data_IF_482223887448
#
_entry.id   IF_482223887448
#
_cell.length_a   1.000
_cell.length_b   1.000
_cell.length_c   1.000
_cell.angle_alpha   90.00
_cell.angle_beta   90.00
_cell.angle_gamma   90.00
#
_symmetry.space_group_name_H-M   'P 1'
#
loop_
_entity.id
_entity.type
_entity.pdbx_description
1 polymer ?
#
# COMPACT_ATOMS: atom_id res chain seq x y z
N UNK A 1 -4.75 -14.70 3.96
CA UNK A 1 -5.86 -15.39 3.49
C UNK A 1 -5.94 -17.01 2.89
N UNK A 2 -4.96 -16.77 2.11
CA UNK A 2 -4.71 -18.47 1.22
C UNK A 2 -4.38 -19.44 2.52
N UNK A 3 -3.65 -19.32 3.11
CA UNK A 3 -3.52 -20.52 4.21
C UNK A 3 -4.58 -21.07 4.99
N UNK A 4 -5.63 -19.81 5.21
CA UNK A 4 -6.67 -20.47 6.05
C UNK A 4 -7.67 -21.08 4.87
N UNK A 5 -7.89 -20.75 3.88
CA UNK A 5 -8.64 -21.47 2.76
C UNK A 5 -7.88 -22.66 2.36
N UNK A 6 -6.89 -22.42 2.09
CA UNK A 6 -6.20 -24.00 1.70
C UNK A 6 -6.66 -24.93 2.88
N UNK A 7 -6.21 -24.90 3.64
CA UNK A 7 -6.07 -25.76 5.10
C UNK A 7 -7.69 -25.70 5.78
N UNK A 8 -8.68 -24.98 4.92
CA UNK A 8 -10.33 -24.62 5.14
C UNK A 8 -10.53 -24.64 6.67
N UNK A 9 -9.68 -23.84 7.43
CA UNK A 9 -9.74 -23.37 8.85
C UNK A 9 -10.29 -22.13 9.24
N UNK A 10 -11.00 -21.70 9.97
CA UNK A 10 -11.82 -20.19 10.28
C UNK A 10 -10.92 -19.69 11.16
N UNK A 11 -10.04 -19.66 12.01
CA UNK A 11 -9.24 -19.23 12.52
C UNK A 11 -7.68 -19.86 12.73
N UNK A 12 -6.59 -18.76 12.59
CA UNK A 12 -5.62 -18.90 12.94
C UNK A 12 -4.54 -17.91 13.97
N UNK A 13 -4.12 -19.16 14.87
CA UNK A 13 -3.06 -18.33 15.84
C UNK A 13 -2.31 -17.79 15.06
N UNK A 14 -1.53 -16.28 15.67
CA UNK A 14 -0.60 -15.83 15.46
C UNK A 14 0.45 -15.50 16.45
N UNK A 15 1.84 -16.17 16.29
CA UNK A 15 2.65 -16.26 17.78
C UNK A 15 3.96 -15.14 17.08
N UNK A 16 4.53 -14.98 18.00
CA UNK A 16 5.94 -14.10 17.60
C UNK A 16 7.28 -15.18 17.79
N UNK A 17 8.28 -14.15 17.29
CA UNK A 17 9.34 -15.62 16.74
C UNK A 17 10.05 -16.78 17.84
N UNK A 18 8.85 -16.30 19.08
CA UNK A 18 9.56 -17.44 20.43
C UNK A 18 8.59 -18.51 20.54
N UNK A 19 7.55 -18.43 19.36
CA UNK A 19 6.36 -19.17 19.82
C UNK A 19 5.21 -18.79 20.79
N UNK A 20 5.16 -17.57 21.20
CA UNK A 20 4.31 -17.19 21.99
C UNK A 20 3.41 -16.46 21.16
N UNK A 21 2.34 -16.73 22.23
CA UNK A 21 0.97 -16.55 20.99
C UNK A 21 0.35 -14.55 21.13
N UNK A 22 0.78 -14.17 20.31
CA UNK A 22 0.26 -12.50 20.20
C UNK A 22 -1.41 -12.67 20.12
N UNK A 23 -1.86 -13.37 19.42
CA UNK A 23 -3.26 -13.09 19.25
C UNK A 23 -4.12 -14.41 18.35
N UNK A 24 -5.02 -14.23 17.63
CA UNK A 24 -5.74 -15.16 16.67
C UNK A 24 -6.95 -14.04 15.72
N UNK A 25 -6.26 -14.72 14.38
CA UNK A 25 -6.90 -13.86 13.08
C UNK A 25 -7.96 -14.89 12.50
N UNK A 26 -9.05 -14.43 12.57
CA UNK A 26 -10.42 -15.06 12.23
C UNK A 26 -11.13 -14.44 11.28
N UNK A 27 -12.02 -15.00 9.84
CA UNK A 27 -12.85 -14.28 8.96
C UNK A 27 -13.64 -13.36 9.29
N UNK A 28 -13.94 -12.93 10.44
CA UNK A 28 -14.57 -12.39 11.10
C UNK A 28 -13.82 -10.87 11.20
N UNK A 29 -12.30 -11.16 11.53
CA UNK A 29 -11.68 -9.65 11.28
C UNK A 29 -11.68 -9.54 10.10
N UNK A 30 -11.49 -10.33 9.17
CA UNK A 30 -10.91 -9.88 7.60
C UNK A 30 -12.53 -9.22 7.29
N UNK A 31 -13.57 -9.52 7.72
CA UNK A 31 -14.90 -8.32 7.15
C UNK A 31 -15.13 -7.57 7.97
N UNK A 32 -14.46 -7.36 9.04
CA UNK A 32 -14.81 -6.00 9.53
C UNK A 32 -13.57 -5.26 9.16
N UNK A 33 -12.29 -5.58 9.02
CA UNK A 33 -11.30 -4.98 8.73
C UNK A 33 -11.31 -4.20 7.36
N UNK A 34 -12.58 -5.60 6.04
CA UNK A 34 -12.83 -4.85 4.95
C UNK A 34 -13.88 -3.74 4.93
N UNK A 35 -15.29 -3.68 5.44
CA UNK A 35 -16.49 -2.89 5.42
C UNK A 35 -15.70 -2.06 6.37
N UNK A 36 -14.81 -2.16 7.37
CA UNK A 36 -14.79 -0.63 8.05
C UNK A 36 -13.62 -0.22 7.68
N UNK A 37 -13.46 -0.15 5.88
CA UNK A 37 -12.02 0.94 5.84
C UNK A 37 -12.98 2.31 5.06
N UNK A 38 -12.97 3.32 5.91
CA UNK A 38 -13.06 5.03 5.79
C UNK A 38 -11.25 5.26 5.70
N UNK A 39 -10.45 4.85 6.42
CA UNK A 39 -9.00 5.01 6.91
C UNK A 39 -8.57 5.16 6.01
N UNK A 40 -8.58 6.15 4.88
CA UNK A 40 -6.98 6.07 3.91
C UNK A 40 -5.55 5.68 4.66
N UNK A 41 -5.59 6.38 5.55
CA UNK A 41 -4.32 6.44 6.20
C UNK A 41 -3.88 4.89 6.89
N UNK A 42 -4.79 3.91 6.62
CA UNK A 42 -4.39 1.67 7.24
C UNK A 42 -3.12 1.96 6.94
N UNK A 43 -2.44 1.86 5.95
CA UNK A 43 -1.21 1.36 5.83
C UNK A 43 -0.25 2.09 7.27
N UNK A 44 -0.17 3.39 7.32
CA UNK A 44 0.63 4.11 7.96
C UNK A 44 0.23 3.37 10.07
N UNK A 45 -0.85 3.36 10.06
CA UNK A 45 -1.50 2.33 11.38
C UNK A 45 -1.02 1.27 11.49
N UNK A 46 -1.39 0.54 10.53
CA UNK A 46 -0.78 -1.22 10.45
C UNK A 46 0.67 -1.15 10.30
N UNK A 47 1.43 0.09 10.18
CA UNK A 47 2.82 -0.19 9.13
C UNK A 47 2.91 -1.56 8.25
N UNK A 48 2.45 -1.35 7.31
CA UNK A 48 2.50 -2.51 6.00
C UNK A 48 3.75 -2.22 5.19
N UNK A 49 4.41 -3.13 5.77
CA UNK A 49 5.65 -3.44 4.65
C UNK A 49 5.70 -3.22 2.97
N UNK A 50 6.50 -3.03 2.48
CA UNK A 50 6.85 -2.56 1.14
C UNK A 50 6.71 -3.87 0.54
N UNK A 51 7.21 -5.03 1.14
CA UNK A 51 6.97 -6.23 0.70
C UNK A 51 5.49 -7.05 0.33
N UNK A 52 5.03 -6.25 1.59
CA UNK A 52 3.47 -7.01 1.68
C UNK A 52 2.79 -6.26 0.72
N UNK A 53 2.95 -5.14 0.20
CA UNK A 53 2.38 -3.99 -0.88
C UNK A 53 2.66 -4.63 -2.30
N UNK A 54 4.12 -5.19 -2.19
CA UNK A 54 4.35 -6.13 -3.57
C UNK A 54 3.89 -7.31 -3.76
N UNK A 55 3.65 -8.36 -2.90
CA UNK A 55 3.43 -9.67 -3.24
C UNK A 55 1.50 -9.15 -3.50
N UNK A 56 1.16 -8.61 -2.76
CA UNK A 56 -0.27 -7.94 -2.67
C UNK A 56 -0.69 -7.90 -3.94
N UNK A 57 -0.58 -6.78 -4.35
CA UNK A 57 -0.35 -6.48 -5.90
C UNK A 57 0.13 -7.33 -7.08
N UNK A 58 1.27 -8.20 -6.86
CA UNK A 58 1.96 -8.42 -7.75
C UNK A 58 2.59 -7.71 -8.20
N UNK A 59 3.32 -6.48 -8.22
CA UNK A 59 4.09 -5.38 -8.02
C UNK A 59 5.24 -5.66 -8.97
N UNK A 60 5.83 -5.36 -9.60
CA UNK A 60 7.67 -5.27 -9.97
C UNK A 60 8.00 -4.08 -9.37
N UNK A 61 9.16 -4.00 -8.23
CA UNK A 61 9.95 -2.96 -8.08
C UNK A 61 10.36 -2.59 -9.22
N UNK A 62 10.55 -0.87 -9.37
CA UNK A 62 11.47 0.11 -10.36
C UNK A 62 12.25 0.59 -9.43
N UNK A 63 12.08 1.26 -8.53
CA UNK A 63 13.09 1.99 -7.36
C UNK A 63 12.63 1.46 -5.93
N UNK A 64 13.26 1.31 -5.04
CA UNK A 64 13.13 1.39 -3.63
C UNK A 64 14.19 1.97 -2.69
N UNK A 65 13.76 3.27 -2.25
CA UNK A 65 14.54 3.89 -0.70
C UNK A 65 14.91 3.12 0.37
N UNK A 66 15.88 2.17 0.05
CA UNK A 66 15.86 1.24 1.42
C UNK A 66 16.12 2.50 2.70
N UNK A 67 15.78 3.45 3.16
CA UNK A 67 16.02 4.05 3.95
C UNK A 67 14.36 4.08 4.73
N UNK A 68 13.97 4.13 3.67
CA UNK A 68 12.17 4.39 4.38
C UNK A 68 11.65 2.79 4.52
N UNK A 69 11.12 2.99 6.03
CA UNK A 69 10.84 2.15 6.78
C UNK A 69 9.36 1.86 6.43
N UNK A 70 8.55 3.22 6.44
CA UNK A 70 7.07 2.89 6.55
C UNK A 70 6.57 4.32 5.63
N UNK A 71 4.85 4.13 5.46
CA UNK A 71 4.01 5.39 4.42
C UNK A 71 3.07 5.81 5.51
N UNK A 72 3.75 6.85 5.58
CA UNK A 72 2.65 7.70 6.72
C UNK A 72 1.49 8.35 6.24
N UNK A 73 1.41 9.11 4.91
CA UNK A 73 0.34 9.59 3.90
C UNK A 73 -0.73 8.87 4.20
N UNK A 74 -1.62 9.11 3.30
CA UNK A 74 -2.66 8.89 2.78
C UNK A 74 -2.74 7.94 1.29
N UNK A 75 -3.80 7.23 1.07
CA UNK A 75 -3.77 6.45 -0.27
C UNK A 75 -4.85 7.42 -1.08
N UNK A 76 -4.13 7.95 -2.21
CA UNK A 76 -4.63 8.66 -3.11
C UNK A 76 -4.76 8.15 -4.42
N UNK A 77 -5.64 8.45 -5.20
CA UNK A 77 -5.73 7.96 -6.86
C UNK A 77 -5.47 9.18 -7.48
N UNK A 78 -4.69 9.15 -8.61
CA UNK A 78 -4.04 10.18 -8.75
C UNK A 78 -4.65 10.46 -10.43
N UNK A 79 -6.37 10.58 -10.62
CA UNK A 79 -6.98 11.14 -11.92
C UNK A 79 -6.41 12.02 -12.55
N UNK A 80 -6.53 13.16 -11.65
CA UNK A 80 -6.22 14.43 -12.05
C UNK A 80 -5.27 15.05 -12.97
N UNK A 81 -5.46 16.57 -13.33
CA UNK A 81 -4.32 17.44 -13.76
C UNK A 81 -3.22 17.57 -13.03
N UNK A 82 -1.74 18.11 -13.44
CA UNK A 82 -0.93 18.29 -12.14
C UNK A 82 -1.55 19.34 -11.70
N UNK A 83 -1.66 20.65 -12.54
CA UNK A 83 -2.07 21.56 -11.51
C UNK A 83 -3.05 21.05 -9.91
N UNK A 84 -4.25 20.97 -9.98
CA UNK A 84 -4.86 20.61 -9.09
C UNK A 84 -4.84 19.30 -8.12
N UNK A 85 -3.60 18.84 -8.53
CA UNK A 85 -3.19 17.30 -7.87
C UNK A 85 -2.64 18.07 -6.40
N UNK A 86 -1.89 19.34 -6.71
CA UNK A 86 -0.94 20.02 -5.38
C UNK A 86 -1.74 20.40 -4.42
N UNK A 87 -3.25 20.43 -4.10
CA UNK A 87 -4.34 20.54 -3.25
C UNK A 87 -4.85 19.82 -2.63
N UNK A 88 -4.40 18.41 -2.95
CA UNK A 88 -5.06 17.14 -2.66
C UNK A 88 -4.12 15.90 -2.34
N UNK A 89 -3.09 16.18 -2.48
CA UNK A 89 -1.36 15.29 -2.40
C UNK A 89 -0.59 15.75 -1.39
N UNK A 90 -0.39 15.29 -0.71
CA UNK A 90 0.82 16.04 0.75
C UNK A 90 2.34 15.14 0.76
N UNK A 91 2.98 15.60 1.09
CA UNK A 91 4.62 14.84 1.59
C UNK A 91 4.03 13.73 2.43
N UNK A 92 4.38 12.55 1.69
CA UNK A 92 4.32 11.32 2.65
C UNK A 92 3.03 10.14 2.18
N UNK A 93 2.20 10.89 0.96
CA UNK A 93 1.38 10.18 0.59
C UNK A 93 1.81 8.93 -0.25
N UNK A 94 0.75 8.30 -0.70
CA UNK A 94 0.73 7.16 -1.49
C UNK A 94 0.12 6.92 -2.23
N UNK A 95 0.35 7.38 -3.50
CA UNK A 95 -0.23 7.36 -4.73
C UNK A 95 -0.84 6.38 -5.79
N UNK A 96 -1.73 6.45 -6.34
CA UNK A 96 -1.83 5.35 -7.62
C UNK A 96 -2.17 5.87 -8.24
N UNK A 97 -1.40 5.99 -9.91
CA UNK A 97 -1.17 6.93 -11.27
C UNK A 97 -0.94 6.18 -11.89
N UNK A 98 -1.73 6.14 -13.04
CA UNK A 98 -1.75 5.84 -14.42
C UNK A 98 -0.28 5.92 -15.21
N UNK A 99 -0.42 5.53 -16.60
CA UNK A 99 0.73 6.06 -17.56
C UNK A 99 1.14 7.14 -17.82
N UNK A 100 0.97 8.31 -17.04
CA UNK A 100 0.77 9.75 -17.73
C UNK A 100 2.12 10.21 -17.01
N UNK A 101 3.08 10.55 -17.46
CA UNK A 101 4.81 10.56 -17.37
C UNK A 101 4.59 11.97 -16.30
N UNK A 102 3.57 13.14 -17.18
CA UNK A 102 3.72 14.45 -16.56
C UNK A 102 3.02 14.35 -14.73
N UNK A 103 2.37 13.46 -14.81
CA UNK A 103 1.66 13.15 -13.26
C UNK A 103 2.59 12.14 -12.56
N UNK A 104 3.01 11.42 -13.10
CA UNK A 104 4.10 10.79 -12.40
C UNK A 104 5.38 11.97 -11.83
N UNK A 105 6.17 12.87 -12.77
CA UNK A 105 7.06 13.49 -12.36
C UNK A 105 6.72 14.37 -11.27
N UNK A 106 5.20 15.18 -11.57
CA UNK A 106 4.86 15.99 -10.32
C UNK A 106 4.47 15.59 -9.03
N UNK A 107 4.40 14.00 -8.72
CA UNK A 107 4.01 13.48 -7.68
C UNK A 107 5.31 13.46 -7.13
N UNK A 108 6.67 13.15 -7.90
CA UNK A 108 8.28 12.91 -7.00
C UNK A 108 8.28 14.18 -6.64
N UNK A 109 7.86 15.49 -6.99
CA UNK A 109 8.35 16.89 -6.50
C UNK A 109 7.34 17.31 -5.16
N UNK A 110 5.94 16.47 -5.53
CA UNK A 110 5.47 16.50 -3.86
C UNK A 110 6.17 15.49 -3.08
N UNK A 111 7.21 14.94 -3.05
CA UNK A 111 7.64 13.96 -2.18
C UNK A 111 6.47 12.68 -1.26
N UNK A 112 6.02 12.16 -1.88
CA UNK A 112 5.12 10.93 -1.79
C UNK A 112 5.97 10.17 -1.42
N UNK A 113 5.38 9.11 -0.57
CA UNK A 113 6.25 8.37 0.16
C UNK A 113 6.20 6.61 -0.64
N UNK A 114 5.25 6.69 -1.75
CA UNK A 114 4.91 5.51 -2.42
C UNK A 114 4.73 5.65 -3.72
N UNK A 115 4.90 5.75 -5.39
CA UNK A 115 3.98 5.59 -6.31
C UNK A 115 3.89 4.29 -6.30
N UNK A 116 2.44 4.05 -7.36
CA UNK A 116 2.08 2.68 -7.88
C UNK A 116 1.80 3.10 -9.07
N UNK A 117 2.25 2.37 -9.96
CA UNK A 117 2.28 2.88 -11.15
C UNK A 117 1.04 1.31 -11.51
N UNK A 118 0.34 2.04 -12.99
CA UNK A 118 -0.97 0.87 -12.68
C UNK A 118 -1.02 0.79 -14.38
N UNK A 119 -1.54 -0.35 -14.47
CA UNK A 119 -1.46 -0.63 -16.15
C UNK A 119 -0.49 -1.48 -16.70
N UNK A 120 0.47 -1.79 -15.52
CA UNK A 120 1.62 -2.72 -16.50
C UNK A 120 2.70 -2.17 -16.97
N UNK A 121 2.67 -0.79 -17.58
CA UNK A 121 3.74 0.31 -17.70
C UNK A 121 4.87 0.39 -16.68
N UNK A 122 5.58 0.25 -17.60
CA UNK A 122 6.95 0.66 -16.82
C UNK A 122 7.25 2.41 -17.33
N UNK A 123 7.59 3.44 -16.07
CA UNK A 123 7.63 4.21 -16.51
C UNK A 123 8.96 4.68 -17.07
N UNK A 124 8.42 5.55 -18.38
CA UNK A 124 9.95 5.84 -19.04
C UNK A 124 11.20 6.31 -17.96
N UNK A 125 12.07 5.31 -18.50
CA UNK A 125 13.44 5.69 -17.94
C UNK A 125 14.17 7.21 -18.24
N UNK A 126 14.16 7.18 -16.92
CA UNK A 126 14.55 8.86 -16.89
C UNK A 126 16.43 8.77 -16.75
#
# INVERSE_FOLDING_TARGET
>A
WNIMKDRNIKTLPVADENEHLLGVLAISNLTSCYMDIWDNRILAKSSTSLENIIDTLSAKEIYVDTARKNFPGKIVVTAMQPDSMKDHIEEGDIAIVGDREEVQNALLDLKISLMIITGSHAPSTA
#
